data_IF_255693079767
#
_entry.id   IF_255693079767
#
_cell.length_a   1.000
_cell.length_b   1.000
_cell.length_c   1.000
_cell.angle_alpha   90.00
_cell.angle_beta   90.00
_cell.angle_gamma   90.00
#
_symmetry.space_group_name_H-M   'P 1'
#
loop_
_entity.id
_entity.type
_entity.pdbx_description
1 polymer ?
#
# COMPACT_ATOMS: atom_id res chain seq x y z
N UNK A 1 11.36 45.05 -9.17
CA UNK A 1 12.45 43.55 -9.44
C UNK A 1 11.62 42.62 -9.91
N UNK A 2 12.13 42.35 -11.24
CA UNK A 2 11.51 41.40 -11.60
C UNK A 2 11.85 39.90 -11.17
N UNK A 3 10.63 39.12 -11.51
CA UNK A 3 11.01 37.52 -10.59
C UNK A 3 11.70 36.89 -11.51
N UNK A 4 12.59 36.03 -10.56
CA UNK A 4 13.65 34.86 -11.23
C UNK A 4 12.97 33.48 -12.03
N UNK A 5 13.28 33.38 -13.44
CA UNK A 5 12.64 32.63 -14.02
C UNK A 5 12.93 31.29 -13.00
N UNK A 6 11.53 30.48 -13.22
CA UNK A 6 12.00 28.78 -12.47
C UNK A 6 13.87 27.68 -13.05
N UNK A 7 14.15 27.93 -14.27
CA UNK A 7 15.11 27.58 -14.53
C UNK A 7 16.52 27.68 -14.10
N UNK A 8 16.33 29.39 -14.23
CA UNK A 8 17.62 29.88 -14.01
C UNK A 8 17.93 29.74 -12.03
N UNK A 9 16.83 29.94 -11.45
CA UNK A 9 16.99 29.02 -10.14
C UNK A 9 17.50 28.26 -10.07
N UNK A 10 16.93 27.23 -10.57
CA UNK A 10 17.24 25.70 -11.02
C UNK A 10 19.15 25.30 -11.02
N UNK A 11 19.54 25.72 -12.03
CA UNK A 11 20.90 26.47 -12.40
C UNK A 11 21.75 26.27 -11.36
N UNK A 12 21.29 27.73 -10.05
CA UNK A 12 22.16 28.37 -9.51
C UNK A 12 22.10 27.45 -8.22
N UNK A 13 20.64 26.35 -8.18
CA UNK A 13 20.38 25.61 -7.31
C UNK A 13 21.95 24.30 -7.14
N UNK A 14 21.93 23.86 -8.62
CA UNK A 14 23.02 22.78 -8.79
C UNK A 14 24.36 23.28 -8.98
N UNK A 15 24.50 24.30 -9.06
CA UNK A 15 25.56 25.54 -8.87
C UNK A 15 26.02 24.89 -7.06
N UNK A 16 25.59 25.82 -6.55
CA UNK A 16 25.47 25.65 -5.02
C UNK A 16 26.01 23.68 -4.52
N UNK A 17 24.89 22.92 -4.79
CA UNK A 17 24.86 21.92 -4.49
C UNK A 17 26.44 21.41 -4.77
N UNK A 18 26.77 21.72 -5.82
CA UNK A 18 28.17 21.16 -6.64
C UNK A 18 29.44 21.72 -5.53
N UNK A 19 29.10 22.69 -5.35
CA UNK A 19 30.60 23.93 -4.44
C UNK A 19 30.35 22.70 -2.77
N UNK A 20 28.98 22.52 -2.46
CA UNK A 20 28.67 21.87 -1.38
C UNK A 20 29.12 20.28 -1.48
N UNK A 21 29.34 20.11 -2.52
CA UNK A 21 29.62 18.09 -2.53
C UNK A 21 28.35 17.85 -2.01
N UNK A 22 26.96 18.01 -2.49
CA UNK A 22 25.82 17.41 -1.91
C UNK A 22 24.98 16.86 -3.40
N UNK A 23 24.35 16.06 -3.16
CA UNK A 23 23.92 15.94 -4.23
C UNK A 23 21.97 15.30 -4.15
N UNK A 24 20.91 16.12 -4.89
CA UNK A 24 19.64 16.20 -5.21
C UNK A 24 19.07 15.57 -6.39
N UNK A 25 17.95 15.53 -6.35
CA UNK A 25 17.19 14.17 -7.05
C UNK A 25 16.93 15.57 -8.07
N UNK A 26 16.66 15.48 -9.27
CA UNK A 26 17.08 16.54 -10.44
C UNK A 26 14.82 17.12 -10.84
N UNK A 27 14.18 15.98 -9.57
CA UNK A 27 12.73 16.32 -9.52
C UNK A 27 12.88 17.38 -8.38
N UNK A 28 12.94 16.91 -7.54
CA UNK A 28 13.59 17.84 -6.20
C UNK A 28 13.40 19.30 -6.35
N UNK A 29 14.59 19.80 -7.22
CA UNK A 29 15.35 20.66 -7.33
C UNK A 29 14.41 21.25 -7.92
N UNK A 30 13.49 20.62 -9.25
CA UNK A 30 12.59 21.34 -9.89
C UNK A 30 11.38 21.85 -9.10
N UNK A 31 10.82 20.95 -8.45
CA UNK A 31 10.09 21.58 -7.46
C UNK A 31 10.42 22.36 -6.24
N UNK A 32 11.35 22.56 -6.06
CA UNK A 32 11.84 23.50 -4.42
C UNK A 32 12.07 24.88 -5.97
N UNK A 33 12.45 25.29 -7.24
CA UNK A 33 12.29 25.92 -8.25
C UNK A 33 11.28 26.63 -8.53
N UNK A 34 10.15 26.06 -8.58
CA UNK A 34 8.70 26.08 -8.70
C UNK A 34 8.06 26.49 -7.58
N UNK A 35 8.28 26.27 -6.81
CA UNK A 35 7.75 26.40 -5.48
C UNK A 35 8.30 27.85 -4.60
N UNK A 36 9.59 28.23 -4.71
CA UNK A 36 10.30 29.50 -5.06
C UNK A 36 9.44 30.62 -5.53
N UNK A 37 8.68 30.46 -6.53
CA UNK A 37 7.93 31.66 -7.28
C UNK A 37 8.67 32.69 -7.08
N UNK A 38 9.91 32.58 -7.52
CA UNK A 38 11.29 33.43 -7.69
C UNK A 38 11.99 34.22 -6.87
N UNK A 39 11.86 33.50 -5.34
CA UNK A 39 12.45 33.97 -4.27
C UNK A 39 13.78 32.93 -4.09
N UNK A 40 15.06 33.80 -5.23
CA UNK A 40 16.34 32.57 -4.64
C UNK A 40 16.59 32.33 -3.35
N UNK A 41 16.04 33.29 -2.66
CA UNK A 41 17.06 32.80 -1.10
C UNK A 41 15.89 31.95 -0.18
N UNK A 42 14.84 31.99 -0.61
CA UNK A 42 14.06 30.77 0.12
C UNK A 42 14.12 29.40 -1.13
N UNK A 43 14.70 29.51 -2.26
CA UNK A 43 14.99 28.26 -2.82
C UNK A 43 16.59 27.22 -2.04
N UNK A 44 17.25 28.67 -1.75
CA UNK A 44 18.30 28.27 -1.41
C UNK A 44 18.60 27.46 0.22
N UNK A 45 17.24 28.01 0.54
CA UNK A 45 17.37 27.59 2.30
C UNK A 45 16.97 26.34 2.15
N UNK A 46 15.18 26.10 0.91
CA UNK A 46 14.68 24.81 0.96
C UNK A 46 15.77 23.70 0.83
N UNK A 47 16.65 23.93 -0.14
CA UNK A 47 17.66 22.95 -0.89
C UNK A 47 18.80 23.21 0.35
N UNK A 48 18.94 23.50 1.20
CA UNK A 48 20.15 23.12 2.61
C UNK A 48 19.23 22.64 3.43
N UNK A 49 18.31 22.52 3.84
CA UNK A 49 17.27 21.65 4.70
C UNK A 49 17.31 20.38 3.52
N UNK A 50 16.83 20.32 2.93
CA UNK A 50 16.71 18.82 1.68
C UNK A 50 17.89 18.16 1.75
N UNK A 51 18.96 19.04 1.99
CA UNK A 51 20.53 18.61 1.66
C UNK A 51 20.74 17.72 2.80
N UNK A 52 20.25 18.51 4.10
CA UNK A 52 21.16 18.07 4.97
C UNK A 52 20.24 16.52 6.05
N UNK A 53 18.69 16.80 4.90
CA UNK A 53 17.98 15.10 5.11
C UNK A 53 18.60 13.96 4.49
N UNK A 54 19.22 12.74 5.13
CA UNK A 54 19.79 11.58 5.02
C UNK A 54 18.25 10.74 4.12
N UNK A 55 18.55 10.17 3.22
CA UNK A 55 17.58 9.47 1.94
C UNK A 55 16.44 8.53 2.82
N UNK A 56 16.85 8.05 3.92
CA UNK A 56 16.11 7.18 4.92
C UNK A 56 15.04 8.17 5.59
N UNK A 57 15.72 9.16 6.30
CA UNK A 57 14.65 10.12 6.68
C UNK A 57 13.51 11.18 5.81
N UNK A 58 13.91 11.07 4.67
CA UNK A 58 12.51 11.58 3.75
C UNK A 58 11.76 10.60 3.25
N UNK A 59 12.33 9.32 3.22
CA UNK A 59 11.45 8.24 3.34
C UNK A 59 10.38 8.16 4.41
N UNK A 60 11.11 8.41 5.51
CA UNK A 60 9.95 8.31 6.51
C UNK A 60 9.11 9.76 6.61
N UNK A 61 9.34 10.99 6.45
CA UNK A 61 8.84 11.77 6.40
C UNK A 61 7.96 11.85 5.21
N UNK A 62 8.32 11.39 4.25
CA UNK A 62 7.03 11.16 2.84
C UNK A 62 6.24 10.18 3.33
N UNK A 63 6.28 9.52 4.39
CA UNK A 63 5.71 7.88 4.36
C UNK A 63 4.73 8.49 5.95
N UNK A 64 5.05 9.38 6.29
CA UNK A 64 3.92 9.93 7.56
C UNK A 64 3.21 10.74 7.28
N UNK A 65 4.12 11.71 6.15
CA UNK A 65 2.35 12.89 5.42
C UNK A 65 1.54 11.90 4.56
N UNK A 66 2.10 11.25 3.61
CA UNK A 66 1.01 9.91 2.98
C UNK A 66 -0.06 9.35 4.23
N UNK A 67 0.52 9.64 5.38
CA UNK A 67 -0.60 8.67 6.29
C UNK A 67 -1.23 9.34 7.10
N UNK A 68 -1.19 10.75 7.15
CA UNK A 68 -1.21 11.83 7.29
C UNK A 68 -2.78 12.53 6.54
N UNK A 69 -2.50 12.60 4.99
CA UNK A 69 -3.21 12.50 4.09
C UNK A 69 -4.41 11.41 4.24
N UNK A 70 -3.84 10.13 4.01
CA UNK A 70 -5.32 9.15 4.64
C UNK A 70 -5.85 9.55 5.92
N UNK A 71 -5.11 9.54 6.92
CA UNK A 71 -5.93 9.34 7.79
C UNK A 71 -7.28 10.26 8.23
N UNK A 72 -6.56 11.92 7.44
CA UNK A 72 -7.47 13.03 7.53
C UNK A 72 -8.66 12.51 6.59
N UNK A 73 -8.03 11.98 5.35
CA UNK A 73 -9.44 11.23 4.45
C UNK A 73 -10.43 10.28 5.01
N UNK A 74 -9.99 9.64 5.80
CA UNK A 74 -10.96 8.23 6.23
C UNK A 74 -11.77 9.41 7.62
N UNK A 75 -10.90 10.05 8.29
CA UNK A 75 -12.13 11.21 9.15
C UNK A 75 -13.27 11.57 8.21
N UNK A 76 -12.46 12.26 7.25
CA UNK A 76 -13.87 12.97 6.60
C UNK A 76 -14.88 12.04 5.90
N UNK A 77 -14.77 11.03 5.38
CA UNK A 77 -15.56 9.71 4.50
C UNK A 77 -16.25 9.29 6.11
N UNK A 78 -15.88 8.60 6.80
CA UNK A 78 -16.70 8.14 7.72
C UNK A 78 -17.40 9.02 8.93
N UNK A 79 -16.89 10.30 8.84
CA UNK A 79 -17.49 10.84 9.78
C UNK A 79 -18.48 12.44 9.45
N UNK A 80 -18.34 12.77 9.06
CA UNK A 80 -18.97 13.66 7.93
C UNK A 80 -19.77 13.52 6.86
N UNK A 81 -21.00 14.47 6.88
CA UNK A 81 -22.07 13.47 5.81
C UNK A 81 -21.57 14.09 4.72
N UNK A 82 -22.01 13.19 3.69
CA UNK A 82 -21.33 13.15 2.15
C UNK A 82 -21.79 14.51 1.23
N UNK A 83 -20.84 14.90 0.84
CA UNK A 83 -21.03 15.82 0.01
C UNK A 83 -20.28 16.06 -1.38
N UNK A 84 -20.27 17.72 -2.06
CA UNK A 84 -19.59 16.73 -3.40
C UNK A 84 -17.98 16.98 -3.38
N UNK A 85 -17.77 17.82 -1.93
CA UNK A 85 -15.65 17.44 -1.76
C UNK A 85 -15.48 15.85 -1.59
N UNK A 86 -16.53 15.01 -0.96
CA UNK A 86 -16.13 13.80 -0.81
C UNK A 86 -15.93 12.98 -1.60
N UNK A 87 -16.28 13.24 -3.14
CA UNK A 87 -15.71 12.94 -4.31
C UNK A 87 -14.00 12.86 -4.64
N UNK A 88 -13.57 14.23 -4.71
CA UNK A 88 -12.62 14.29 -4.78
C UNK A 88 -11.42 14.01 -3.82
N UNK A 89 -11.52 13.32 -2.51
CA UNK A 89 -11.14 13.62 -1.13
C UNK A 89 -9.79 12.79 -1.24
N UNK A 90 -9.86 11.68 -2.34
CA UNK A 90 -8.63 11.03 -2.64
C UNK A 90 -7.32 11.73 -3.82
N UNK A 91 -8.06 12.84 -4.21
CA UNK A 91 -6.92 13.87 -4.62
C UNK A 91 -6.03 14.11 -4.00
N UNK A 92 -6.09 14.40 -2.97
CA UNK A 92 -5.00 15.27 -1.95
C UNK A 92 -4.39 14.08 -1.24
N UNK A 93 -4.74 12.53 -1.09
CA UNK A 93 -3.81 11.25 -1.04
C UNK A 93 -2.94 11.03 -2.08
N UNK A 94 -1.66 11.51 -1.59
CA UNK A 94 -0.24 10.53 -2.62
C UNK A 94 -0.25 9.25 -2.39
N UNK A 95 -1.35 8.34 -2.59
CA UNK A 95 -1.32 6.88 -2.41
C UNK A 95 -2.36 5.87 -3.32
N UNK A 96 -1.95 5.19 -4.00
CA UNK A 96 -2.22 3.96 -5.28
C UNK A 96 -3.72 3.80 -4.55
N UNK A 97 -4.76 4.01 -5.13
CA UNK A 97 -6.63 3.57 -4.82
C UNK A 97 -6.19 1.99 -4.02
N UNK A 98 -5.58 1.08 -4.90
CA UNK A 98 -5.03 -0.55 -4.11
C UNK A 98 -5.64 -0.40 -2.83
N UNK A 99 -4.07 0.43 -2.46
CA UNK A 99 -3.63 0.39 -0.94
C UNK A 99 -4.67 1.23 0.17
N UNK A 100 -5.54 2.53 -0.99
CA UNK A 100 -6.57 3.05 -0.13
C UNK A 100 -8.05 2.01 0.26
N UNK A 101 -8.03 0.96 -0.94
CA UNK A 101 -9.25 0.08 -0.89
C UNK A 101 -8.35 -0.69 0.28
N UNK A 102 -7.47 -1.05 1.10
CA UNK A 102 -6.84 -1.63 2.06
C UNK A 102 -7.34 -0.95 3.38
N UNK A 103 -6.90 0.28 3.19
CA UNK A 103 -7.31 1.04 4.16
C UNK A 103 -8.79 1.06 4.54
N UNK A 104 -9.63 1.42 3.64
CA UNK A 104 -11.22 1.26 3.84
C UNK A 104 -11.78 -0.07 4.46
N UNK A 105 -11.11 -0.94 4.00
CA UNK A 105 -11.02 -2.65 4.57
C UNK A 105 -10.84 -2.81 5.74
N UNK A 106 -10.08 -2.30 6.20
CA UNK A 106 -9.61 -2.11 7.55
C UNK A 106 -10.47 -1.30 8.76
N UNK A 107 -10.99 -0.50 7.98
CA UNK A 107 -11.02 1.22 9.41
C UNK A 107 -12.98 0.84 9.07
N UNK A 108 -13.52 0.40 8.21
CA UNK A 108 -14.94 0.18 7.87
C UNK A 108 -15.58 -0.20 9.72
N UNK A 109 -14.95 -1.52 9.84
CA UNK A 109 -15.19 -2.34 11.01
C UNK A 109 -15.70 -1.14 12.31
N UNK A 110 -14.41 -0.70 12.55
CA UNK A 110 -14.24 0.07 13.51
C UNK A 110 -15.39 1.92 13.60
N UNK A 111 -15.67 2.23 12.76
CA UNK A 111 -16.69 3.34 12.62
C UNK A 111 -18.31 2.52 12.57
N UNK A 112 -18.58 1.85 11.59
CA UNK A 112 -19.94 0.90 11.18
C UNK A 112 -19.72 -0.18 11.91
N UNK A 113 -21.40 -0.50 12.26
CA UNK A 113 -21.59 -1.62 12.74
C UNK A 113 -23.47 -1.94 12.51
N UNK A 114 -23.64 -2.67 12.31
CA UNK A 114 -24.91 -3.51 12.03
C UNK A 114 -25.31 -3.29 10.40
N UNK A 115 -26.17 -2.77 9.93
CA UNK A 115 -26.61 -2.10 8.33
C UNK A 115 -25.78 -1.43 8.02
N UNK A 116 -24.96 -0.16 8.37
CA UNK A 116 -24.14 0.67 7.82
C UNK A 116 -22.87 -0.60 7.41
N UNK A 117 -22.47 -1.07 8.22
CA UNK A 117 -21.42 -1.77 7.98
C UNK A 117 -21.64 -3.03 6.88
N UNK A 118 -23.40 -3.08 6.69
CA UNK A 118 -23.30 -4.72 5.43
C UNK A 118 -23.23 -3.13 4.48
N UNK A 119 -24.18 -1.93 3.69
CA UNK A 119 -23.47 -1.43 3.26
C UNK A 119 -22.84 -0.88 3.10
N UNK A 120 -22.06 -0.58 3.54
CA UNK A 120 -20.26 -0.16 3.47
C UNK A 120 -19.58 -1.42 2.90
N UNK A 121 -19.81 -2.49 3.69
CA UNK A 121 -18.83 -3.46 2.64
C UNK A 121 -19.50 -3.90 0.85
N UNK A 122 -21.07 -3.86 0.75
CA UNK A 122 -21.46 -4.23 -0.55
C UNK A 122 -20.84 -2.63 -1.20
N UNK A 123 -20.75 -1.58 -0.88
CA UNK A 123 -19.99 -0.54 -1.56
C UNK A 123 -18.27 -0.87 -1.90
N UNK A 124 -17.80 -1.42 -0.96
CA UNK A 124 -16.27 -1.58 -1.35
C UNK A 124 -16.29 -2.63 -1.92
N UNK A 125 -17.30 -3.76 -1.77
CA UNK A 125 -16.93 -4.63 -3.06
C UNK A 125 -17.44 -4.48 -4.46
N UNK A 126 -18.52 -3.57 -4.70
CA UNK A 126 -18.74 -2.78 -6.31
C UNK A 126 -17.12 -2.38 -6.40
N UNK A 127 -16.54 -1.84 -5.45
CA UNK A 127 -15.33 -1.19 -5.98
C UNK A 127 -14.20 -1.69 -5.94
N UNK A 128 -14.31 -3.13 -5.62
CA UNK A 128 -12.94 -4.18 -5.92
C UNK A 128 -13.65 -4.69 -7.48
N UNK A 129 -14.75 -4.76 -7.68
CA UNK A 129 -15.39 -5.34 -9.10
C UNK A 129 -15.14 -4.28 -10.17
N UNK A 130 -15.11 -3.41 -9.87
CA UNK A 130 -14.68 -2.37 -10.77
C UNK A 130 -12.93 -2.25 -11.29
N UNK A 131 -12.82 -2.25 -9.88
CA UNK A 131 -10.72 -2.46 -9.65
C UNK A 131 -10.61 -3.77 -10.85
N UNK A 132 -11.40 -4.84 -10.55
CA UNK A 132 -11.05 -5.97 -11.38
C UNK A 132 -10.94 -5.85 -12.77
N UNK A 133 -12.07 -5.37 -13.14
CA UNK A 133 -12.18 -4.96 -13.84
C UNK A 133 -11.29 -3.87 -15.27
N UNK A 134 -10.79 -2.40 -14.72
CA UNK A 134 -9.98 -1.81 -14.75
C UNK A 134 -8.42 -2.70 -14.88
N UNK A 135 -8.19 -3.80 -14.30
CA UNK A 135 -6.79 -4.88 -14.08
C UNK A 135 -7.53 -5.75 -15.83
N UNK A 136 -8.34 -6.21 -15.71
CA UNK A 136 -8.76 -7.31 -16.82
C UNK A 136 -9.04 -6.10 -18.30
N UNK A 137 -9.74 -5.30 -18.23
CA UNK A 137 -10.25 -4.78 -19.55
C UNK A 137 -9.26 -3.51 -20.11
N UNK A 138 -8.59 -3.11 -19.20
CA UNK A 138 -7.54 -1.64 -19.06
C UNK A 138 -8.78 -0.38 -19.65
N UNK A 139 -9.84 -0.59 -19.29
CA UNK A 139 -10.72 0.95 -19.58
C UNK A 139 -10.73 1.26 -18.34
N UNK A 140 -9.99 2.38 -18.11
CA UNK A 140 -9.67 3.18 -17.11
C UNK A 140 -10.80 4.54 -16.89
N UNK A 141 -12.02 4.40 -17.57
CA UNK A 141 -12.94 5.07 -16.78
C UNK A 141 -13.93 4.62 -16.05
N UNK A 142 -13.54 3.13 -15.60
CA UNK A 142 -14.02 2.81 -14.49
C UNK A 142 -13.71 3.22 -13.20
N UNK A 143 -12.11 3.70 -13.20
CA UNK A 143 -11.67 4.63 -12.35
C UNK A 143 -12.66 5.86 -11.10
N UNK A 144 -13.57 6.10 -12.27
CA UNK A 144 -14.69 7.13 -12.17
C UNK A 144 -15.41 6.29 -10.88
N UNK A 145 -16.08 5.26 -11.23
CA UNK A 145 -17.21 4.51 -10.77
C UNK A 145 -16.59 4.09 -9.38
N UNK A 146 -15.11 3.19 -9.26
CA UNK A 146 -14.33 3.10 -8.50
C UNK A 146 -14.20 3.77 -6.72
N UNK A 147 -13.93 5.54 -7.27
CA UNK A 147 -13.66 6.28 -6.83
C UNK A 147 -15.20 6.77 -5.85
N UNK A 148 -16.12 6.76 -6.80
CA UNK A 148 -17.33 6.96 -6.28
C UNK A 148 -17.56 5.93 -5.11
N UNK A 149 -17.84 4.55 -5.15
CA UNK A 149 -18.16 3.90 -4.39
C UNK A 149 -17.38 3.34 -3.27
N UNK A 150 -15.71 3.87 -2.90
CA UNK A 150 -15.21 4.19 -2.21
C UNK A 150 -15.55 5.53 -1.16
N UNK A 151 -14.97 6.43 -1.76
CA UNK A 151 -15.49 7.61 -1.31
C UNK A 151 -16.98 8.46 -0.82
N UNK A 152 -17.85 8.86 -1.93
CA UNK A 152 -18.99 8.92 -1.49
C UNK A 152 -20.02 8.20 -1.17
N UNK A 153 -19.70 6.62 -1.85
CA UNK A 153 -20.74 5.97 -1.37
C UNK A 153 -20.40 5.23 0.24
N UNK A 154 -19.26 4.77 0.29
CA UNK A 154 -19.27 4.63 1.58
C UNK A 154 -19.43 5.39 2.99
N UNK A 155 -19.04 6.68 2.59
CA UNK A 155 -20.00 8.00 3.66
C UNK A 155 -21.13 8.25 3.49
N UNK A 156 -21.93 7.65 2.36
CA UNK A 156 -23.49 7.69 2.74
C UNK A 156 -24.25 6.22 2.99
N UNK A 157 -23.16 5.26 3.72
CA UNK A 157 -23.59 4.39 4.41
C UNK A 157 -23.99 4.17 5.66
N UNK A 158 -23.77 5.71 6.40
CA UNK A 158 -23.53 5.53 7.62
C UNK A 158 -25.35 6.49 7.61
N UNK A 159 -26.10 6.45 8.72
CA UNK A 159 -27.68 6.76 8.79
C UNK A 159 -26.73 8.68 9.19
N UNK A 160 -26.35 8.43 10.43
CA UNK A 160 -25.83 10.01 11.18
C UNK A 160 -24.13 10.45 10.95
N UNK A 161 -24.07 11.61 11.43
CA UNK A 161 -22.26 12.20 11.76
C UNK A 161 -22.18 11.23 12.65
N UNK A 162 -20.72 10.99 12.50
CA UNK A 162 -19.95 9.81 13.81
C UNK A 162 -19.49 11.27 14.51
N UNK A 163 -19.53 11.01 15.66
CA UNK A 163 -18.48 12.53 16.74
C UNK A 163 -17.89 11.60 17.70
N UNK A 164 -16.74 12.02 18.19
CA UNK A 164 -15.96 11.60 18.74
C UNK A 164 -14.71 11.35 18.34
N UNK A 165 -13.17 10.69 18.86
CA UNK A 165 -12.47 10.62 18.54
C UNK A 165 -12.01 8.73 17.92
N UNK A 166 -11.81 8.62 16.68
CA UNK A 166 -11.26 7.26 16.12
C UNK A 166 -10.02 6.86 15.77
N UNK A 167 -9.49 6.00 16.56
CA UNK A 167 -7.96 5.54 16.33
C UNK A 167 -8.21 4.45 14.67
N UNK A 168 -7.53 5.10 13.44
CA UNK A 168 -7.44 4.31 12.89
C UNK A 168 -6.37 3.59 12.26
N UNK A 169 -6.69 2.27 11.52
CA UNK A 169 -5.25 1.29 11.96
C UNK A 169 -4.66 1.60 10.06
N UNK A 170 -3.42 1.06 10.23
CA UNK A 170 -2.83 0.45 9.27
C UNK A 170 -3.39 -0.93 8.86
N UNK A 171 -3.44 -0.88 7.35
CA UNK A 171 -3.98 -2.05 6.85
C UNK A 171 -2.46 -3.41 7.09
N UNK A 172 -2.79 -4.60 7.84
CA UNK A 172 -2.01 -5.83 8.02
C UNK A 172 -2.14 -6.82 7.56
N UNK A 173 -3.08 -6.59 6.51
CA UNK A 173 -3.19 -7.77 5.24
C UNK A 173 -2.38 -8.70 4.55
N UNK A 174 -1.67 -7.81 3.61
CA UNK A 174 -0.69 -8.27 3.51
C UNK A 174 0.64 -8.62 3.60
N UNK A 175 0.93 -7.72 5.22
CA UNK A 175 2.26 -8.12 5.93
C UNK A 175 1.52 -9.93 6.03
N UNK A 176 0.16 -10.31 6.87
CA UNK A 176 -0.11 -11.41 7.65
C UNK A 176 -0.22 -12.58 6.43
N UNK A 177 -0.26 -11.81 5.31
CA UNK A 177 -0.30 -12.73 3.69
C UNK A 177 1.06 -13.17 3.66
N UNK A 178 2.15 -11.99 3.50
CA UNK A 178 3.77 -12.39 3.58
C UNK A 178 4.52 -13.38 4.54
N UNK A 179 4.12 -13.04 5.74
CA UNK A 179 4.07 -13.51 6.56
C UNK A 179 4.11 -15.37 6.48
N UNK A 180 2.64 -15.32 6.60
CA UNK A 180 1.97 -16.87 6.31
C UNK A 180 2.66 -17.70 5.23
N UNK A 181 2.59 -17.36 3.80
CA UNK A 181 3.64 -17.66 2.87
C UNK A 181 4.93 -17.97 3.27
N UNK A 182 5.66 -17.57 3.76
CA UNK A 182 7.20 -17.58 4.33
C UNK A 182 6.89 -18.47 5.17
N UNK A 183 5.95 -18.67 6.11
CA UNK A 183 5.92 -19.76 7.41
C UNK A 183 5.79 -20.85 6.81
N UNK A 184 4.63 -21.11 5.80
CA UNK A 184 4.25 -22.10 4.79
C UNK A 184 5.00 -22.41 3.59
N UNK A 185 6.15 -21.97 2.97
CA UNK A 185 7.28 -22.18 1.88
C UNK A 185 7.36 -23.30 2.02
N UNK A 186 8.17 -23.86 3.00
CA UNK A 186 9.11 -25.43 3.17
C UNK A 186 7.76 -26.17 2.72
N UNK A 187 6.95 -25.96 3.46
CA UNK A 187 5.51 -27.13 3.13
C UNK A 187 5.30 -26.75 1.55
N UNK A 188 4.89 -26.24 1.08
CA UNK A 188 4.79 -25.99 -0.05
C UNK A 188 5.73 -26.90 -1.14
N UNK A 189 6.93 -26.47 -0.92
CA UNK A 189 8.15 -27.08 -1.28
C UNK A 189 8.21 -28.42 -1.67
N UNK A 190 8.02 -28.64 -0.18
CA UNK A 190 7.75 -30.66 -0.04
C UNK A 190 6.62 -31.06 -0.43
N UNK A 191 5.40 -30.01 -0.63
CA UNK A 191 3.91 -30.30 -0.95
C UNK A 191 4.08 -30.89 -2.82
N UNK A 192 5.14 -29.98 -3.24
CA UNK A 192 4.87 -30.06 -5.07
C UNK A 192 5.78 -30.89 -4.98
N UNK A 193 7.00 -31.38 -4.52
CA UNK A 193 7.96 -32.42 -5.01
C UNK A 193 7.22 -33.68 -4.40
N UNK A 194 6.39 -33.89 -3.45
CA UNK A 194 5.45 -35.35 -3.36
C UNK A 194 4.36 -34.98 -4.16
N UNK A 195 3.93 -34.04 -4.83
CA UNK A 195 2.18 -34.08 -5.49
C UNK A 195 3.52 -34.64 -7.00
N UNK A 196 4.03 -34.14 -7.37
CA UNK A 196 4.69 -34.43 -8.47
C UNK A 196 5.18 -35.95 -8.77
N UNK A 197 6.02 -36.73 -7.58
CA UNK A 197 6.25 -38.16 -7.21
C UNK A 197 4.46 -38.87 -7.49
N UNK A 198 3.47 -38.58 -6.89
CA UNK A 198 2.48 -39.26 -6.66
C UNK A 198 1.57 -38.98 -7.96
N UNK A 199 1.69 -38.12 -8.32
CA UNK A 199 0.56 -37.44 -9.49
C UNK A 199 -0.45 -37.17 -8.85
N UNK A 200 -0.82 -36.60 -8.24
CA UNK A 200 -1.89 -35.60 -7.41
C UNK A 200 -1.52 -34.05 -7.35
N UNK A 201 -2.41 -33.40 -7.72
CA UNK A 201 -2.60 -32.24 -7.38
C UNK A 201 -2.09 -31.30 -6.08
N UNK A 202 -1.36 -30.44 -6.37
CA UNK A 202 -1.15 -29.50 -5.51
C UNK A 202 -1.39 -29.46 -4.33
N UNK A 203 -2.86 -29.05 -4.22
CA UNK A 203 -3.64 -28.52 -3.82
C UNK A 203 -4.40 -29.15 -2.36
N UNK A 204 -4.13 -30.91 -3.02
CA UNK A 204 -4.42 -31.89 -2.87
C UNK A 204 -3.12 -32.23 -1.22
N UNK A 205 -2.10 -32.58 -2.51
CA UNK A 205 -1.07 -32.90 -1.29
C UNK A 205 -0.58 -31.83 -0.08
N UNK A 206 -0.95 -30.55 -0.13
CA UNK A 206 -1.31 -29.26 0.85
C UNK A 206 -2.32 -29.58 1.78
N UNK A 207 -3.46 -30.50 1.52
CA UNK A 207 -4.44 -30.81 2.69
C UNK A 207 -4.18 -31.77 3.25
N UNK A 208 -3.63 -33.14 2.71
CA UNK A 208 -2.96 -34.06 2.86
C UNK A 208 -1.91 -34.00 3.64
N UNK A 209 -1.15 -32.94 3.92
CA UNK A 209 0.43 -33.00 4.12
C UNK A 209 0.68 -33.44 5.69
N UNK A 210 -0.56 -33.43 6.92
CA UNK A 210 -0.55 -34.11 7.81
C UNK A 210 -0.29 -35.49 7.65
N UNK A 211 -1.20 -36.27 6.80
CA UNK A 211 -1.39 -37.81 7.11
C UNK A 211 -0.17 -38.29 6.24
N UNK A 212 0.77 -37.57 5.58
CA UNK A 212 2.08 -38.31 5.47
C UNK A 212 3.14 -37.57 5.77
N UNK A 213 3.26 -37.30 6.73
CA UNK A 213 4.48 -36.51 7.07
C UNK A 213 5.37 -37.41 7.46
N UNK A 214 5.13 -38.33 8.23
CA UNK A 214 5.58 -39.54 8.96
C UNK A 214 6.27 -40.53 7.62
N UNK A 215 5.20 -40.36 6.32
CA UNK A 215 6.69 -41.26 5.53
C UNK A 215 7.73 -40.10 5.15
N UNK A 216 7.15 -39.16 4.83
CA UNK A 216 8.26 -38.00 4.44
C UNK A 216 9.41 -37.88 5.31
N UNK A 217 9.27 -38.43 6.64
CA UNK A 217 10.51 -38.49 7.40
C UNK A 217 11.59 -39.57 7.70
N UNK A 218 11.41 -40.62 6.86
CA UNK A 218 11.72 -41.53 5.72
C UNK A 218 13.40 -40.98 5.22
N UNK A 219 14.60 -41.23 5.69
CA UNK A 219 15.43 -40.93 4.72
C UNK A 219 15.34 -41.17 3.20
N UNK A 220 14.73 -42.93 2.56
CA UNK A 220 14.81 -43.09 1.26
C UNK A 220 13.83 -42.23 0.77
N UNK A 221 12.56 -41.77 1.11
CA UNK A 221 11.76 -41.00 0.88
C UNK A 221 12.07 -39.53 0.50
N UNK A 222 13.54 -38.93 1.35
CA UNK A 222 13.70 -37.93 1.43
C UNK A 222 14.60 -37.82 0.22
N UNK A 223 15.32 -38.66 -0.10
CA UNK A 223 16.32 -39.03 -1.50
C UNK A 223 15.41 -38.97 -2.38
N UNK A 224 14.40 -39.71 -2.66
CA UNK A 224 14.05 -40.00 -4.17
C UNK A 224 13.57 -38.38 -4.09
N UNK A 225 12.40 -37.63 -3.39
CA UNK A 225 11.95 -36.41 -3.65
C UNK A 225 12.73 -35.24 -3.95
N UNK A 226 14.36 -35.79 -3.35
CA UNK A 226 15.09 -34.88 -3.27
C UNK A 226 15.14 -33.59 -2.62
N UNK A 227 14.39 -34.13 -1.55
CA UNK A 227 14.45 -32.96 -0.47
C UNK A 227 15.87 -32.02 -0.10
N UNK A 228 15.92 -30.70 -0.05
CA UNK A 228 17.06 -30.22 0.40
C UNK A 228 17.18 -30.01 1.97
N UNK A 229 18.24 -29.83 2.64
CA UNK A 229 18.85 -30.28 3.96
C UNK A 229 17.87 -29.08 4.41
N UNK A 230 17.27 -27.96 4.07
CA UNK A 230 16.52 -26.82 4.55
C UNK A 230 14.94 -27.60 5.09
N UNK A 231 14.50 -28.80 3.74
CA UNK A 231 13.32 -29.20 4.01
C UNK A 231 13.59 -30.40 4.59
N UNK A 232 14.54 -31.02 5.01
CA UNK A 232 14.83 -32.04 5.86
C UNK A 232 14.27 -31.49 7.23
N UNK A 233 15.34 -30.83 7.46
CA UNK A 233 15.29 -29.90 8.80
C UNK A 233 13.62 -29.09 9.33
N UNK A 234 12.66 -28.98 8.26
CA UNK A 234 11.57 -28.12 8.40
C UNK A 234 10.36 -29.57 9.09
N UNK A 235 11.14 -30.97 8.48
CA UNK A 235 9.92 -32.31 8.70
C UNK A 235 10.43 -32.94 10.01
N UNK A 236 11.84 -32.48 10.62
CA UNK A 236 12.44 -32.65 12.10
C UNK A 236 11.35 -32.03 13.19
N UNK A 237 11.44 -30.61 12.87
CA UNK A 237 10.52 -30.00 13.64
C UNK A 237 9.32 -30.11 13.78
#
# INVERSE_FOLDING_TARGET
LNDINYGTIKDVLIKVLREENKFLDNDVLTEIAIKSKGDLRAAINDVQRESSISSEKREFIDERNKEGDIFNALKEIFKKKPSKETLEIFNSVKMPIDEIILWMEKNIPVEYQGEELARAFDLLSKADIFKGRIYKQQYWRFLVYENIFLSYGISASKKNEKIGFTSYQKPDRILKIWLNNRKTEKKKSIAKKYAKYVHIGEKRAMREFPMFISILRKPLVQKELKLSEDEIEYLKN
#
